data_IF_048309449416
#
_entry.id   IF_048309449416
#
_cell.length_a   1.000
_cell.length_b   1.000
_cell.length_c   1.000
_cell.angle_alpha   90.00
_cell.angle_beta   90.00
_cell.angle_gamma   90.00
#
_symmetry.space_group_name_H-M   'P 1'
#
loop_
_entity.id
_entity.type
_entity.pdbx_description
1 polymer ?
#
# COMPACT_ATOMS: atom_id res chain seq x y z
N UNK A 1 6.56 -21.72 -10.03
CA UNK A 1 6.50 -20.43 -8.58
C UNK A 1 5.23 -20.15 -7.95
N UNK A 2 4.46 -20.25 -7.30
CA UNK A 2 3.40 -19.34 -6.98
C UNK A 2 4.44 -18.63 -6.33
N UNK A 3 3.26 -16.97 -7.15
CA UNK A 3 3.76 -15.88 -6.94
C UNK A 3 3.43 -15.28 -5.24
N UNK A 4 4.47 -15.24 -4.36
CA UNK A 4 3.77 -15.16 -2.79
C UNK A 4 3.34 -14.19 -2.74
N UNK A 5 2.01 -13.84 -2.27
CA UNK A 5 1.19 -12.99 -2.51
C UNK A 5 1.05 -12.18 -0.88
N UNK A 6 1.34 -10.65 -1.42
CA UNK A 6 1.29 -9.81 0.00
C UNK A 6 -0.07 -10.41 0.92
N UNK A 7 0.65 -10.31 2.01
CA UNK A 7 -0.34 -10.55 3.40
C UNK A 7 -1.01 -9.05 3.88
N UNK A 8 -2.55 -8.66 3.65
CA UNK A 8 -3.00 -7.60 3.26
C UNK A 8 -3.49 -7.66 4.56
N UNK A 9 -3.12 -8.28 5.54
CA UNK A 9 -4.01 -8.01 7.08
C UNK A 9 -2.99 -7.47 7.59
N UNK A 10 -1.15 -8.09 7.41
CA UNK A 10 0.04 -7.46 7.97
C UNK A 10 0.03 -5.90 7.52
N UNK A 11 -0.15 -5.53 6.38
CA UNK A 11 -0.45 -3.86 5.28
C UNK A 11 -1.50 -3.49 6.29
N UNK A 12 -2.53 -3.97 6.62
CA UNK A 12 -3.48 -2.98 7.30
C UNK A 12 -2.87 -2.98 8.87
N UNK A 13 -2.58 -3.65 9.61
CA UNK A 13 -1.72 -2.85 10.85
C UNK A 13 -1.29 -2.60 10.78
N UNK A 14 -0.23 -2.55 9.70
CA UNK A 14 0.88 -1.81 9.93
C UNK A 14 1.06 -0.31 9.53
N UNK A 15 -0.32 -0.04 8.58
CA UNK A 15 -0.79 1.36 8.19
C UNK A 15 -1.33 1.84 9.32
N UNK A 16 -2.41 1.31 9.99
CA UNK A 16 -3.49 1.50 11.23
C UNK A 16 -2.07 2.20 12.25
N UNK A 17 -1.44 1.33 12.72
CA UNK A 17 -0.12 1.56 13.58
C UNK A 17 0.39 2.66 13.17
N UNK A 18 1.09 3.16 12.12
CA UNK A 18 1.50 4.37 11.42
C UNK A 18 0.21 5.80 11.75
N UNK A 19 -0.64 5.18 10.81
CA UNK A 19 -1.61 6.52 11.21
C UNK A 19 -2.14 6.91 12.42
N UNK A 20 -2.23 5.58 13.78
CA UNK A 20 -1.88 6.15 14.82
C UNK A 20 -1.60 7.53 15.49
N UNK A 21 0.16 6.86 15.11
CA UNK A 21 1.12 7.39 15.54
C UNK A 21 1.71 8.99 14.81
N UNK A 22 1.01 8.89 13.53
CA UNK A 22 1.85 10.20 12.95
C UNK A 22 0.57 10.89 12.39
N UNK A 23 -0.77 10.59 12.28
CA UNK A 23 -1.64 11.06 11.92
C UNK A 23 -3.07 11.23 13.36
N UNK A 24 -2.83 11.34 14.20
CA UNK A 24 -3.57 10.85 15.01
C UNK A 24 -5.01 11.21 15.58
N UNK A 25 -5.34 12.50 14.68
CA UNK A 25 -6.99 12.79 14.39
C UNK A 25 -7.50 12.33 13.12
N UNK A 26 -7.00 11.24 12.53
CA UNK A 26 -7.31 10.68 11.61
C UNK A 26 -7.49 9.01 11.10
N UNK A 27 -8.54 8.61 11.44
CA UNK A 27 -9.00 7.31 11.63
C UNK A 27 -9.16 6.56 10.26
N UNK A 28 -8.63 5.12 10.65
CA UNK A 28 -8.67 4.56 9.48
C UNK A 28 -10.18 4.15 8.99
N UNK A 29 -10.55 5.07 7.94
CA UNK A 29 -11.76 4.90 7.26
C UNK A 29 -11.44 3.55 5.92
N UNK A 30 -12.89 3.33 5.45
CA UNK A 30 -13.33 2.68 4.36
C UNK A 30 -11.95 3.07 3.11
N UNK A 31 -12.07 4.43 2.51
CA UNK A 31 -10.99 4.83 1.57
C UNK A 31 -9.37 3.88 2.38
N UNK A 32 -8.80 3.75 3.03
CA UNK A 32 -7.64 3.28 3.32
C UNK A 32 -7.80 2.13 3.48
N UNK A 33 -9.05 1.05 4.10
CA UNK A 33 -9.26 -0.25 3.68
C UNK A 33 -9.36 -0.39 2.10
N UNK A 34 -10.24 0.16 1.45
CA UNK A 34 -10.06 0.21 -0.34
C UNK A 34 -8.60 0.17 -0.69
N UNK A 35 -7.66 0.91 -1.01
CA UNK A 35 -6.70 1.18 -1.10
C UNK A 35 -5.71 0.03 -0.41
N UNK A 36 -5.80 -0.62 0.55
CA UNK A 36 -4.79 -1.85 1.18
C UNK A 36 -5.12 -2.58 0.21
N UNK A 37 -6.78 -3.60 -0.03
CA UNK A 37 -7.19 -4.47 -0.61
C UNK A 37 -6.94 -4.18 -2.19
N UNK A 38 -6.72 -2.81 -2.50
CA UNK A 38 -6.04 -3.05 -3.70
C UNK A 38 -5.11 -3.96 -4.29
N UNK A 39 -4.07 -3.96 -3.11
CA UNK A 39 -3.06 -4.37 -3.34
C UNK A 39 -3.20 -6.15 -3.48
N UNK A 40 -4.28 -6.90 -3.07
CA UNK A 40 -4.97 -8.34 -3.57
C UNK A 40 -3.78 -8.40 -4.66
N UNK A 41 -3.40 -9.84 -4.71
CA UNK A 41 -2.62 -10.50 -5.42
C UNK A 41 -1.70 -9.68 -6.12
N UNK A 42 -1.11 -9.08 -5.51
CA UNK A 42 0.48 -8.15 -5.39
C UNK A 42 0.81 -9.01 -4.90
N UNK A 43 2.46 -9.21 -5.87
CA UNK A 43 3.68 -9.95 -4.47
C UNK A 43 4.59 -9.16 -4.48
N UNK A 44 5.52 -9.57 -3.38
CA UNK A 44 6.66 -8.83 -3.24
C UNK A 44 7.23 -7.80 -4.56
N UNK A 45 7.84 -6.44 -4.38
CA UNK A 45 8.38 -5.49 -5.47
C UNK A 45 7.47 -5.41 -6.54
N UNK A 46 6.18 -6.14 -6.67
CA UNK A 46 5.39 -5.41 -7.34
C UNK A 46 5.30 -3.98 -8.12
N UNK A 47 5.05 -3.86 -9.03
CA UNK A 47 5.11 -1.87 -9.15
C UNK A 47 3.30 -1.35 -9.17
N UNK A 48 3.24 -0.86 -8.55
CA UNK A 48 1.99 0.01 -8.10
C UNK A 48 2.05 1.84 -8.23
N UNK A 49 1.17 1.59 -9.35
CA UNK A 49 0.67 2.90 -9.84
C UNK A 49 -0.63 3.46 -9.83
N UNK A 50 -1.68 4.37 -10.34
CA UNK A 50 -2.64 4.78 -10.23
C UNK A 50 -3.23 3.89 -10.91
N UNK A 51 -3.43 3.68 -12.15
CA UNK A 51 -3.73 2.63 -13.24
C UNK A 51 -4.03 1.23 -12.43
N UNK A 52 -3.02 0.37 -11.88
CA UNK A 52 -2.96 -0.64 -10.98
C UNK A 52 -4.13 -0.71 -10.21
N UNK A 53 -3.85 0.69 -9.28
CA UNK A 53 -4.61 0.43 -8.08
C UNK A 53 -6.17 0.97 -8.72
N UNK A 54 -6.48 2.00 -9.18
CA UNK A 54 -7.78 2.18 -9.84
C UNK A 54 -8.64 0.77 -10.37
N UNK A 55 -7.63 -0.31 -11.41
CA UNK A 55 -8.01 -1.03 -11.75
C UNK A 55 -8.91 -1.78 -10.44
N UNK A 56 -8.33 -2.28 -9.56
CA UNK A 56 -8.67 -3.16 -8.42
C UNK A 56 -9.49 -2.18 -7.46
N UNK A 57 -9.85 -1.11 -7.67
CA UNK A 57 -10.75 -0.61 -6.68
C UNK A 57 -12.53 -0.66 -6.76
N UNK A 58 -12.72 -1.64 -7.95
CA UNK A 58 -13.84 -2.21 -8.81
C UNK A 58 -15.14 -1.00 -8.92
N UNK A 59 -15.11 -0.80 -7.46
CA UNK A 59 -16.63 0.01 -6.83
C UNK A 59 -16.91 1.22 -6.54
N UNK A 60 -15.47 1.83 -5.66
CA UNK A 60 -15.31 2.84 -4.82
C UNK A 60 -14.45 3.88 -5.76
N UNK A 61 -15.54 4.94 -5.96
CA UNK A 61 -15.16 6.20 -6.64
C UNK A 61 -14.26 7.30 -5.51
N UNK A 62 -12.76 7.05 -5.99
CA UNK A 62 -11.69 7.76 -4.83
C UNK A 62 -11.38 8.42 -6.17
N UNK A 63 -11.07 9.62 -5.76
CA UNK A 63 -10.31 10.77 -6.46
C UNK A 63 -8.98 10.70 -6.83
N UNK A 64 -8.68 10.26 -7.83
CA UNK A 64 -7.16 10.77 -8.26
C UNK A 64 -6.35 10.77 -7.33
N UNK A 65 -5.95 12.36 -7.04
CA UNK A 65 -5.70 13.13 -6.00
C UNK A 65 -5.60 12.07 -4.31
N UNK A 66 -6.51 11.67 -4.61
CA UNK A 66 -6.96 11.25 -3.23
C UNK A 66 -6.35 9.50 -3.07
N UNK A 67 -6.04 8.97 -4.39
CA UNK A 67 -5.69 7.43 -4.40
C UNK A 67 -3.74 7.96 -4.32
N UNK A 68 -3.53 8.99 -4.61
CA UNK A 68 -1.62 9.10 -4.42
C UNK A 68 -1.67 9.62 -3.51
N UNK A 69 -2.24 10.20 -2.49
CA UNK A 69 -2.05 10.60 -1.09
C UNK A 69 -1.83 9.59 -0.26
N UNK A 70 -2.74 8.50 -0.67
CA UNK A 70 -3.04 7.23 0.04
C UNK A 70 -1.70 6.45 -0.09
N UNK A 71 -1.20 6.20 -1.22
CA UNK A 71 -0.39 5.40 -1.97
C UNK A 71 1.08 6.04 -1.13
N UNK A 72 1.19 7.34 -1.00
CA UNK A 72 2.33 8.13 -0.05
C UNK A 72 2.50 7.68 0.98
N UNK A 73 0.94 7.45 1.66
CA UNK A 73 0.79 6.91 3.39
C UNK A 73 1.51 5.88 3.29
N UNK A 74 1.29 4.68 2.51
CA UNK A 74 1.72 3.87 2.74
C UNK A 74 3.43 3.29 2.38
N UNK A 75 3.82 4.42 1.17
CA UNK A 75 5.04 4.42 1.20
C UNK A 75 5.78 5.31 2.65
N UNK A 76 5.07 6.05 3.44
CA UNK A 76 5.61 6.37 4.66
C UNK A 76 5.32 5.80 5.43
N UNK A 77 4.44 4.89 5.43
CA UNK A 77 4.53 3.37 6.49
C UNK A 77 4.91 2.68 6.73
N UNK A 78 6.46 2.37 5.40
CA UNK A 78 7.41 1.50 4.88
C UNK A 78 7.01 0.05 4.06
N UNK A 79 5.51 0.07 3.52
CA UNK A 79 5.27 -0.74 2.92
C UNK A 79 5.27 -0.61 1.47
N UNK A 80 5.19 0.82 0.85
CA UNK A 80 5.75 0.89 -0.48
C UNK A 80 7.12 1.68 -0.73
N UNK A 81 7.92 1.60 -1.49
CA UNK A 81 8.45 2.48 -2.10
C UNK A 81 8.67 3.18 -2.94
N UNK A 82 9.23 4.26 -3.79
CA UNK A 82 9.11 4.98 -4.90
C UNK A 82 10.19 4.26 -5.99
N UNK A 83 9.30 4.04 -6.96
CA UNK A 83 9.51 3.73 -7.95
C UNK A 83 9.79 3.87 -9.29
N UNK A 84 10.42 4.06 -10.17
CA UNK A 84 11.96 4.71 -9.61
C UNK A 84 11.89 5.72 -8.53
N UNK A 85 13.15 5.76 -7.68
CA UNK A 85 13.23 6.54 -6.46
C UNK A 85 13.10 7.60 -6.93
N UNK A 86 13.18 8.39 -7.84
CA UNK A 86 12.44 9.63 -8.28
C UNK A 86 11.18 10.20 -8.85
N UNK A 87 10.12 9.09 -8.74
CA UNK A 87 9.23 9.23 -8.48
C UNK A 87 8.13 10.01 -7.94
N UNK A 88 6.92 10.47 -8.09
CA UNK A 88 6.56 11.14 -7.68
C UNK A 88 4.75 10.16 -7.70
N UNK A 89 4.48 9.29 -8.31
CA UNK A 89 3.53 8.56 -8.98
C UNK A 89 3.40 6.96 -8.98
N UNK A 90 5.04 6.77 -8.56
CA UNK A 90 4.94 4.71 -8.91
C UNK A 90 5.67 4.59 -8.00
N UNK A 91 5.04 3.56 -7.19
CA UNK A 91 5.82 2.73 -5.96
C UNK A 91 5.56 1.16 -6.42
N UNK A 92 6.75 0.71 -5.40
CA UNK A 92 7.11 -0.78 -5.15
C UNK A 92 6.69 -1.37 -3.93
N UNK A 93 5.86 -2.10 -3.70
CA UNK A 93 5.91 -2.53 -3.09
C UNK A 93 7.33 -3.44 -2.36
N UNK A 94 7.29 -2.97 -1.06
CA UNK A 94 9.21 -2.71 -0.03
C UNK A 94 9.16 -4.30 0.10
N UNK A 95 10.39 -4.82 -0.27
CA UNK A 95 10.07 -6.87 -0.28
C UNK A 95 10.63 -6.77 1.97
N UNK A 96 11.31 -5.28 1.93
CA UNK A 96 12.37 -5.52 3.68
C UNK A 96 11.21 -5.72 4.27
N UNK A 97 9.90 -5.11 4.41
CA UNK A 97 8.82 -5.19 4.86
C UNK A 97 8.29 -6.24 5.79
N UNK A 98 8.45 -7.31 4.62
CA UNK A 98 7.72 -9.08 4.51
C UNK A 98 8.82 -9.40 4.99
N UNK A 99 9.93 -9.54 5.12
CA UNK A 99 11.41 -9.90 5.48
C UNK A 99 11.71 -9.72 6.95
N UNK A 100 11.47 -8.79 7.38
CA UNK A 100 11.82 -8.36 8.81
C UNK A 100 10.88 -9.35 9.78
N UNK A 101 10.25 -10.63 9.47
CA UNK A 101 9.45 -11.91 10.56
C UNK A 101 10.05 -12.77 9.78
N UNK A 102 11.22 -13.44 9.30
CA UNK A 102 11.79 -14.76 8.97
C UNK A 102 11.15 -15.51 8.23
N UNK A 103 10.97 -15.43 7.39
CA UNK A 103 11.16 -16.15 5.91
C UNK A 103 12.66 -16.34 4.90
N UNK A 104 13.59 -17.04 6.05
CA UNK A 104 14.41 -18.59 5.11
C UNK A 104 13.83 -19.28 4.12
#
# INVERSE_FOLDING_TARGET
MPIASVDLVRIRERYQTWLAVNKPKFKFRPQHEAIVNSLAGAGPESIIDFDRTQANLHESRIPRPFIYRLLGELSQAGILVKYPPDSNYVFRIDRSFFTELGET
#
